data_IF_630434734404
#
_entry.id   IF_630434734404
#
_cell.length_a   1.000
_cell.length_b   1.000
_cell.length_c   1.000
_cell.angle_alpha   90.00
_cell.angle_beta   90.00
_cell.angle_gamma   90.00
#
_symmetry.space_group_name_H-M   'P 1'
#
loop_
_entity.id
_entity.type
_entity.pdbx_description
1 polymer ?
#
# COMPACT_ATOMS: atom_id res chain seq x y z
N UNK A 1 11.08 -6.82 -13.56
CA UNK A 1 10.47 -7.50 -12.86
C UNK A 1 8.99 -7.66 -13.68
N UNK A 2 8.29 -8.72 -13.68
CA UNK A 2 6.83 -8.81 -14.60
C UNK A 2 6.09 -7.89 -13.64
N UNK A 3 5.01 -7.69 -14.03
CA UNK A 3 3.76 -7.12 -13.19
C UNK A 3 3.26 -7.66 -12.43
N UNK A 4 2.97 -9.13 -12.58
CA UNK A 4 2.02 -9.95 -12.02
C UNK A 4 3.20 -10.48 -11.11
N UNK A 5 4.63 -10.49 -11.25
CA UNK A 5 5.26 -10.57 -9.90
C UNK A 5 5.19 -9.88 -8.89
N UNK A 6 4.96 -8.61 -9.44
CA UNK A 6 5.23 -7.35 -8.41
C UNK A 6 3.41 -7.23 -7.84
N UNK A 7 2.78 -7.38 -8.37
CA UNK A 7 1.37 -7.64 -7.73
C UNK A 7 1.42 -8.86 -6.41
N UNK A 8 2.12 -9.88 -6.64
CA UNK A 8 2.18 -10.88 -5.81
C UNK A 8 2.90 -10.69 -4.71
N UNK A 9 4.19 -10.02 -4.91
CA UNK A 9 5.17 -9.60 -4.07
C UNK A 9 4.48 -8.82 -2.77
N UNK A 10 3.90 -7.35 -3.53
CA UNK A 10 2.97 -6.38 -3.01
C UNK A 10 1.73 -6.75 -1.80
N UNK A 11 0.98 -7.95 -2.72
CA UNK A 11 -0.46 -8.32 -2.01
C UNK A 11 0.00 -9.17 -0.75
N UNK A 12 1.13 -9.53 -1.05
CA UNK A 12 1.60 -10.63 0.15
C UNK A 12 2.17 -9.99 1.24
N UNK A 13 3.24 -8.64 0.89
CA UNK A 13 3.33 -7.95 1.77
C UNK A 13 2.21 -7.35 2.96
N UNK A 14 1.15 -6.96 1.30
CA UNK A 14 0.13 -5.99 2.07
C UNK A 14 -0.87 -6.81 3.31
N UNK A 15 -0.95 -7.63 2.02
CA UNK A 15 -1.72 -8.74 3.64
C UNK A 15 -1.07 -9.19 4.72
N UNK A 16 0.09 -9.81 5.04
CA UNK A 16 0.25 -9.61 5.95
C UNK A 16 0.78 -8.59 7.13
N UNK A 17 0.91 -7.58 6.45
CA UNK A 17 1.02 -6.33 7.40
C UNK A 17 -0.50 -6.25 7.99
N UNK A 18 -1.76 -6.21 6.99
CA UNK A 18 -3.06 -6.26 7.60
C UNK A 18 -3.10 -7.36 8.61
N UNK A 19 -2.48 -8.37 8.23
CA UNK A 19 -2.97 -9.77 9.45
C UNK A 19 -2.20 -9.18 10.79
N UNK A 20 -1.30 -8.54 10.92
CA UNK A 20 -0.52 -7.76 12.26
C UNK A 20 -1.34 -6.91 12.84
N UNK A 21 -2.18 -5.93 12.17
CA UNK A 21 -2.60 -4.67 12.52
C UNK A 21 -3.76 -4.72 13.09
N UNK A 22 -4.29 -6.52 12.49
CA UNK A 22 -5.98 -6.97 12.97
C UNK A 22 -5.48 -7.69 14.20
N UNK A 23 -4.31 -8.43 14.07
CA UNK A 23 -4.72 -9.35 15.01
C UNK A 23 -3.18 -9.58 16.22
N UNK A 24 -2.18 -8.60 15.91
CA UNK A 24 -0.95 -8.29 16.43
C UNK A 24 -1.39 -6.56 16.54
N UNK A 25 -2.26 -6.11 17.00
CA UNK A 25 -2.43 -4.81 17.11
C UNK A 25 -1.72 -3.77 17.73
N UNK A 26 -1.44 -4.38 18.93
CA UNK A 26 -0.84 -3.00 20.30
C UNK A 26 0.63 -3.10 19.69
N UNK A 27 1.16 -4.01 19.58
CA UNK A 27 2.37 -4.57 19.24
C UNK A 27 2.81 -4.17 18.03
N UNK A 28 1.88 -4.08 16.78
CA UNK A 28 2.48 -3.17 15.20
C UNK A 28 2.20 -1.82 16.28
N UNK A 29 1.22 -1.31 16.84
CA UNK A 29 1.52 0.21 17.31
C UNK A 29 2.23 1.05 18.01
N UNK A 30 2.46 -0.12 18.69
CA UNK A 30 4.04 0.26 19.84
C UNK A 30 5.29 0.43 19.05
N UNK A 31 5.21 -0.97 17.99
CA UNK A 31 5.76 -0.68 16.49
C UNK A 31 6.72 0.43 16.14
N UNK A 32 5.29 1.21 15.99
CA UNK A 32 5.24 2.29 15.23
C UNK A 32 5.53 3.78 15.96
N UNK A 33 5.51 3.29 17.15
CA UNK A 33 5.99 4.64 17.97
C UNK A 33 4.74 5.03 19.38
N UNK A 34 3.84 4.43 19.06
CA UNK A 34 2.47 4.84 19.82
C UNK A 34 2.91 4.08 21.29
N UNK A 35 3.40 5.24 22.76
CA UNK A 35 4.13 5.48 23.74
C UNK A 35 2.48 4.42 24.25
N UNK A 36 1.30 4.69 24.95
CA UNK A 36 0.69 4.26 25.51
C UNK A 36 -0.78 3.82 24.31
N UNK A 37 -1.47 2.44 24.23
CA UNK A 37 -2.62 2.35 23.45
C UNK A 37 -3.39 2.10 23.89
N UNK A 38 -4.46 2.80 23.40
CA UNK A 38 -6.03 2.54 24.28
C UNK A 38 -6.86 1.21 23.16
N UNK A 39 -8.32 1.14 23.79
CA UNK A 39 -8.77 0.78 22.41
C UNK A 39 -9.41 1.86 21.65
N UNK A 40 -9.40 2.74 21.47
CA UNK A 40 -9.76 3.87 20.35
C UNK A 40 -8.94 3.19 19.13
N UNK A 41 -7.38 3.22 19.67
CA UNK A 41 -6.19 3.12 18.68
C UNK A 41 -6.23 1.49 18.19
N UNK A 42 -6.56 0.91 18.95
CA UNK A 42 -6.75 -0.69 18.70
C UNK A 42 -7.66 -0.95 17.73
N UNK A 43 -9.39 -0.32 17.90
CA UNK A 43 -10.12 -0.32 16.67
C UNK A 43 -10.17 0.12 15.45
N UNK A 44 -9.30 1.57 15.87
CA UNK A 44 -9.14 2.39 13.98
C UNK A 44 -7.76 1.32 13.38
N UNK A 45 -7.22 1.06 14.28
CA UNK A 45 -5.90 0.10 13.55
C UNK A 45 -6.39 -1.39 13.10
N UNK A 46 -7.63 -2.00 13.74
CA UNK A 46 -7.98 -3.62 12.87
C UNK A 46 -8.77 -2.86 12.19
N UNK A 47 -9.69 -1.93 11.89
CA UNK A 47 -10.43 -1.29 10.59
C UNK A 47 -9.62 -0.89 9.67
N UNK A 48 -8.83 -0.12 9.98
CA UNK A 48 -7.25 -0.15 8.83
C UNK A 48 -6.44 -1.24 8.26
N UNK A 49 -6.64 -2.14 9.31
CA UNK A 49 -6.27 -3.89 9.17
C UNK A 49 -6.79 -4.23 8.04
N UNK A 50 -8.35 -4.31 8.25
CA UNK A 50 -9.06 -5.46 7.17
C UNK A 50 -9.27 -3.90 6.09
N UNK A 51 -9.39 -2.87 5.97
CA UNK A 51 -9.37 -2.00 4.82
C UNK A 51 -8.11 -2.51 3.94
N UNK A 52 -6.96 -2.27 4.53
CA UNK A 52 -5.77 -2.54 3.53
C UNK A 52 -5.59 -4.29 3.41
N UNK A 53 -6.58 -5.29 3.70
CA UNK A 53 -6.13 -6.67 3.31
C UNK A 53 -6.50 -6.17 2.21
N UNK A 54 -8.26 -5.67 1.88
CA UNK A 54 -9.14 -5.70 0.57
C UNK A 54 -8.29 -4.88 -0.40
N UNK A 55 -7.18 -3.99 -0.18
CA UNK A 55 -6.09 -3.88 -0.91
C UNK A 55 -5.36 -4.83 -1.66
N UNK A 56 -4.50 -5.64 -0.69
CA UNK A 56 -3.62 -6.39 -0.68
C UNK A 56 -4.52 -7.53 -1.31
N UNK A 57 -5.27 -8.00 -1.34
CA UNK A 57 -6.44 -9.08 -1.77
C UNK A 57 -6.71 -8.46 -3.54
N UNK A 58 -6.86 -6.99 -3.35
CA UNK A 58 -7.23 -6.91 -5.29
C UNK A 58 -6.14 -6.55 -6.28
N UNK A 59 -4.70 -6.30 -5.27
CA UNK A 59 -3.56 -6.50 -5.94
C UNK A 59 -3.01 -8.19 -6.36
N UNK A 60 -3.37 -9.25 -5.44
CA UNK A 60 -3.58 -10.90 -5.72
C UNK A 60 -4.30 -11.30 -6.81
N UNK A 61 -5.94 -10.48 -6.82
CA UNK A 61 -6.76 -10.77 -7.99
C UNK A 61 -6.07 -10.33 -9.13
N UNK A 62 -5.82 -9.05 -9.26
CA UNK A 62 -5.29 -8.46 -10.10
C UNK A 62 -4.14 -8.88 -11.28
N UNK A 63 -3.15 -10.04 -10.32
CA UNK A 63 -1.58 -10.72 -10.72
C UNK A 63 -1.77 -10.73 -12.27
N UNK A 64 -2.96 -11.74 -12.34
CA UNK A 64 -2.91 -12.39 -13.84
C UNK A 64 -3.85 -11.90 -14.99
N UNK A 65 -4.32 -10.90 -14.24
CA UNK A 65 -5.25 -9.95 -15.08
C UNK A 65 -5.19 -9.50 -16.55
N UNK A 66 -5.43 -9.63 -17.89
CA UNK A 66 -5.31 -8.60 -18.92
C UNK A 66 -5.11 -7.61 -18.91
N UNK A 67 -4.32 -6.26 -19.78
CA UNK A 67 -4.16 -5.31 -19.95
C UNK A 67 -5.61 -4.43 -20.16
N UNK A 68 -6.40 -4.36 -19.33
CA UNK A 68 -7.59 -3.52 -19.69
C UNK A 68 -7.96 -2.26 -18.13
N UNK A 69 -8.91 -1.65 -18.89
CA UNK A 69 -9.27 -0.21 -17.97
C UNK A 69 -9.09 -0.52 -16.25
N UNK A 70 -10.08 -1.71 -15.83
CA UNK A 70 -9.71 -2.21 -14.73
C UNK A 70 -8.71 -2.14 -13.46
N UNK A 71 -8.09 -2.66 -14.44
CA UNK A 71 -6.17 -2.77 -14.16
C UNK A 71 -5.54 -1.95 -13.91
N UNK A 72 -5.52 -1.10 -14.99
CA UNK A 72 -4.95 0.31 -14.78
C UNK A 72 -5.80 0.95 -13.39
N UNK A 73 -6.89 0.94 -13.77
CA UNK A 73 -7.46 1.46 -12.20
C UNK A 73 -7.10 1.36 -11.13
N UNK A 74 -6.97 -0.11 -10.77
CA UNK A 74 -6.33 -0.59 -9.91
C UNK A 74 -4.90 -0.26 -9.03
N UNK A 75 -3.87 -0.49 -10.50
CA UNK A 75 -2.72 0.45 -10.36
C UNK A 75 -2.87 1.37 -9.76
N UNK A 76 -3.58 2.64 -10.61
CA UNK A 76 -3.56 3.86 -9.85
C UNK A 76 -3.53 3.96 -8.66
N UNK A 77 -5.26 3.68 -7.99
CA UNK A 77 -5.48 3.53 -7.31
C UNK A 77 -4.75 2.86 -5.58
N UNK A 78 -4.17 2.13 -6.01
CA UNK A 78 -2.96 1.12 -4.79
C UNK A 78 -1.58 2.69 -5.01
N UNK A 79 -1.25 2.78 -6.46
CA UNK A 79 0.17 4.06 -6.47
C UNK A 79 -0.72 5.25 -5.34
N UNK A 80 -1.83 5.97 -5.85
CA UNK A 80 -2.49 6.82 -4.89
C UNK A 80 -2.63 6.65 -3.43
N UNK A 81 -3.69 5.77 -2.87
CA UNK A 81 -3.61 5.30 -1.68
C UNK A 81 -2.08 5.23 -1.06
N UNK A 82 -0.96 4.82 -1.66
CA UNK A 82 0.41 4.26 -0.85
C UNK A 82 0.86 5.64 -0.47
N UNK A 83 0.81 5.99 -2.00
CA UNK A 83 1.74 7.54 -1.73
C UNK A 83 1.51 8.54 -0.99
N UNK A 84 -0.05 8.79 -0.95
CA UNK A 84 -0.89 9.87 -0.17
C UNK A 84 -0.43 9.41 1.45
N UNK A 85 -0.58 8.20 1.62
CA UNK A 85 -0.21 7.79 3.18
C UNK A 85 1.17 7.88 3.46
N UNK A 86 1.66 8.32 2.79
CA UNK A 86 3.75 8.56 3.08
C UNK A 86 3.74 9.73 3.13
N UNK A 87 2.96 10.72 1.97
CA UNK A 87 2.95 12.16 2.75
C UNK A 87 2.27 12.41 3.87
N UNK A 88 0.66 11.71 3.81
CA UNK A 88 0.45 11.59 5.13
C UNK A 88 1.02 11.75 6.41
N UNK A 89 2.05 10.58 6.51
CA UNK A 89 2.96 10.20 7.39
C UNK A 89 4.03 11.35 7.88
N UNK A 90 4.56 11.68 6.64
CA UNK A 90 5.71 13.09 6.45
C UNK A 90 5.25 14.30 7.02
N UNK A 91 3.63 14.74 6.93
CA UNK A 91 2.57 15.66 7.27
C UNK A 91 3.03 15.07 9.08
N UNK A 92 2.52 14.16 9.74
CA UNK A 92 2.15 13.53 11.33
C UNK A 92 3.45 14.09 11.70
N UNK A 93 4.93 13.54 10.89
CA UNK A 93 6.42 13.50 11.49
C UNK A 93 6.31 14.70 11.86
N UNK A 94 6.59 15.62 10.92
CA UNK A 94 7.25 16.94 10.82
C UNK A 94 5.79 18.16 11.48
N UNK A 95 4.88 17.87 11.02
CA UNK A 95 4.21 19.62 11.59
C UNK A 95 3.60 19.17 12.64
N UNK A 96 2.95 17.64 12.68
CA UNK A 96 2.12 17.40 14.27
C UNK A 96 2.94 16.61 15.18
N UNK A 97 4.43 16.73 14.94
CA UNK A 97 5.78 16.24 16.04
C UNK A 97 5.19 15.23 16.10
N UNK A 98 4.38 14.27 16.03
CA UNK A 98 3.50 12.95 16.04
C UNK A 98 5.54 12.02 16.07
N UNK A 99 5.54 11.35 17.43
CA UNK A 99 6.71 10.37 17.89
C UNK A 99 6.77 9.09 16.61
N UNK A 100 7.79 8.87 16.36
CA UNK A 100 7.97 7.95 15.14
C UNK A 100 8.76 6.65 15.66
N UNK A 101 8.99 5.64 15.28
CA UNK A 101 10.09 4.81 15.47
C UNK A 101 11.02 4.74 14.16
N UNK A 102 12.31 3.86 14.09
CA UNK A 102 12.92 3.41 13.42
C UNK A 102 12.21 2.12 12.35
N UNK A 103 11.23 1.64 12.78
CA UNK A 103 10.28 0.69 11.93
C UNK A 103 9.27 1.43 11.13
N UNK A 104 8.89 2.67 11.67
CA UNK A 104 7.98 3.44 10.82
C UNK A 104 9.14 4.21 9.39
N UNK A 105 9.63 4.27 9.89
CA UNK A 105 10.71 5.35 8.95
C UNK A 105 10.97 3.76 7.44
N UNK A 106 11.44 2.61 7.76
CA UNK A 106 11.68 1.46 7.08
C UNK A 106 10.74 1.40 6.08
N UNK A 107 10.30 1.08 7.04
CA UNK A 107 8.15 0.53 6.37
C UNK A 107 7.89 1.64 5.54
N UNK A 108 7.87 3.19 5.69
CA UNK A 108 7.92 4.29 4.91
C UNK A 108 8.29 4.31 3.83
N UNK A 109 9.85 3.83 3.96
CA UNK A 109 10.56 3.63 2.67
C UNK A 109 10.22 2.77 1.91
N UNK A 110 9.65 1.96 2.37
CA UNK A 110 9.39 0.36 1.60
C UNK A 110 8.37 0.15 0.72
N UNK A 111 7.44 0.96 1.72
CA UNK A 111 6.20 1.87 0.79
C UNK A 111 6.40 2.82 -0.13
N UNK A 112 7.49 3.28 0.12
CA UNK A 112 7.62 4.68 -1.11
C UNK A 112 8.22 3.65 -2.55
N UNK A 113 8.72 2.49 -2.21
CA UNK A 113 9.28 1.76 -3.28
C UNK A 113 7.99 0.98 -4.16
N UNK A 114 7.35 0.33 -2.79
CA UNK A 114 5.92 0.09 -3.62
C UNK A 114 4.78 0.92 -4.22
N UNK A 115 4.89 1.87 -4.15
CA UNK A 115 3.74 3.27 -4.66
C UNK A 115 4.71 3.29 -5.75
N UNK A 116 5.63 3.94 -5.77
CA UNK A 116 6.34 4.09 -6.84
C UNK A 116 6.65 3.35 -8.34
N UNK A 117 6.34 1.73 -7.46
CA UNK A 117 6.48 0.10 -8.25
C UNK A 117 4.95 0.58 -8.87
N UNK A 118 3.57 0.67 -8.24
CA UNK A 118 2.13 0.59 -9.11
C UNK A 118 1.90 1.85 -10.02
N UNK A 119 3.13 2.37 -9.75
CA UNK A 119 2.72 4.27 -10.99
C UNK A 119 3.33 3.81 -11.80
N UNK A 120 4.88 3.19 -11.60
CA UNK A 120 5.68 2.57 -13.08
C UNK A 120 4.91 1.63 -13.59
N UNK A 121 4.14 0.92 -12.89
CA UNK A 121 3.29 -0.47 -13.85
C UNK A 121 2.10 0.51 -14.51
N UNK A 122 1.69 0.99 -13.32
CA UNK A 122 0.04 1.97 -14.57
C UNK A 122 0.51 2.77 -15.45
N UNK A 123 1.52 3.11 -15.49
CA UNK A 123 2.31 4.34 -16.89
C UNK A 123 2.65 3.26 -18.15
N UNK A 124 3.56 2.23 -17.59
CA UNK A 124 4.03 1.35 -18.39
C UNK A 124 2.21 0.58 -19.28
N UNK A 125 1.51 0.13 -18.52
CA UNK A 125 0.37 -0.62 -18.74
C UNK A 125 -0.56 0.12 -19.61
N UNK A 126 -0.47 1.98 -19.17
CA UNK A 126 -1.38 3.02 -20.07
C UNK A 126 -0.57 2.99 -21.93
N UNK A 127 0.78 2.97 -21.70
CA UNK A 127 1.20 3.11 -22.84
C UNK A 127 1.26 2.10 -23.82
N UNK A 128 1.26 1.07 -23.36
CA UNK A 128 0.90 -0.56 -24.21
C UNK A 128 -0.46 -0.61 -25.10
N UNK A 129 -1.64 0.02 -24.08
CA UNK A 129 -2.94 0.33 -24.18
C UNK A 129 -3.16 1.39 -25.39
N UNK A 130 -2.53 2.48 -25.43
CA UNK A 130 -2.75 3.53 -26.33
C UNK A 130 -1.77 3.10 -27.74
N UNK A 131 -0.37 2.63 -27.35
CA UNK A 131 0.18 1.99 -28.60
C UNK A 131 -0.88 0.96 -29.42
N UNK A 132 -0.96 0.03 -28.48
CA UNK A 132 -2.18 -0.79 -29.30
C UNK A 132 -3.32 -0.45 -30.31
N UNK A 133 -4.16 0.99 -29.55
CA UNK A 133 -4.88 1.43 -30.29
C UNK A 133 -4.73 2.34 -31.35
N UNK A 134 -3.41 2.86 -31.56
CA UNK A 134 -3.14 3.16 -32.81
C UNK A 134 -2.67 2.26 -34.20
N UNK A 135 -2.31 1.20 -33.67
CA UNK A 135 -2.33 0.32 -34.46
C UNK A 135 -3.76 -0.44 -35.05
N UNK A 136 -4.87 -0.62 -34.59
CA UNK A 136 -5.77 -1.04 -35.02
C UNK A 136 -6.67 -0.14 -36.01
#
# INVERSE_FOLDING_TARGET
MSRSLFLLITGIYTTLLSLSMVFATEMSLISYGTPQVDLSHVSIMQFLGVSSMGLGLLALLNRHAPNSAALRNTLLALAVTTLAGIVLGIYHVYLLHVPFSTFFVVDSLFRLVLGLGYLYFYNRETRLAQVGAVLV
#
